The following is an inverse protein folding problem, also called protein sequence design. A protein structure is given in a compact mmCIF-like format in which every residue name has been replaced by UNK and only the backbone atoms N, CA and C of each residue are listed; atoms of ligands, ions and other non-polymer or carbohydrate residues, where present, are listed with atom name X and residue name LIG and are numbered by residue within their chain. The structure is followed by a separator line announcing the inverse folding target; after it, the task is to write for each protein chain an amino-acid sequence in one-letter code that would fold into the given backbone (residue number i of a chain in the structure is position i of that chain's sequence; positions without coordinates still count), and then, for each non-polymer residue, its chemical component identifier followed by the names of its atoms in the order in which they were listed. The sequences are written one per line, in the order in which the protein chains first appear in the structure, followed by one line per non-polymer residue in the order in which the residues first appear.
data_IF_227112716122
#
_entry.id   IF_227112716122
#
_cell.length_a   1.000
_cell.length_b   1.000
_cell.length_c   1.000
_cell.angle_alpha   90.00
_cell.angle_beta   90.00
_cell.angle_gamma   90.00
#
_symmetry.space_group_name_H-M   'P 1'
#
loop_
_entity.id
_entity.type
_entity.pdbx_description
1 polymer ?
#
# COMPACT_ATOMS: atom_id res chain seq x y z
N UNK A 1 -16.01 14.26 25.35
CA UNK A 1 -15.68 13.49 26.48
C UNK A 1 -14.34 13.58 27.19
N UNK A 2 -14.54 13.16 28.47
CA UNK A 2 -13.82 12.79 29.68
C UNK A 2 -13.34 11.53 30.03
N UNK A 3 -11.78 11.03 30.16
CA UNK A 3 -11.64 10.14 30.64
C UNK A 3 -12.34 9.89 32.11
N UNK A 4 -12.60 8.93 32.37
CA UNK A 4 -12.45 8.39 33.73
C UNK A 4 -11.72 7.88 34.94
N UNK A 5 -10.08 7.66 34.05
CA UNK A 5 -9.17 6.93 34.86
C UNK A 5 -8.07 8.17 34.67
N UNK A 6 -8.13 8.91 33.79
CA UNK A 6 -7.18 9.86 33.89
C UNK A 6 -7.73 11.76 33.58
N UNK A 7 -6.95 12.55 33.18
CA UNK A 7 -6.96 14.02 32.83
C UNK A 7 -7.35 14.18 31.75
N UNK A 8 -7.37 12.71 30.78
CA UNK A 8 -7.18 13.15 29.55
C UNK A 8 -8.83 13.60 29.01
N UNK A 9 -8.94 14.69 28.22
CA UNK A 9 -10.14 15.21 27.15
C UNK A 9 -10.07 15.10 25.83
N UNK A 10 -11.15 14.65 25.09
CA UNK A 10 -10.90 14.23 24.26
C UNK A 10 -12.21 15.58 23.71
N UNK A 11 -12.21 16.35 22.36
CA UNK A 11 -12.84 16.22 21.67
C UNK A 11 -13.53 15.86 20.57
N UNK A 12 -14.83 15.78 21.20
CA UNK A 12 -15.81 14.46 19.85
C UNK A 12 -16.44 15.65 19.05
N UNK A 13 -15.79 15.65 17.58
CA UNK A 13 -16.41 16.88 16.74
C UNK A 13 -17.65 15.39 15.61
N UNK A 14 -19.17 16.14 15.91
CA UNK A 14 -19.88 14.94 15.04
C UNK A 14 -20.29 16.50 13.96
N UNK A 15 -19.77 15.93 12.43
CA UNK A 15 -20.83 16.40 11.33
C UNK A 15 -22.45 15.78 11.37
N UNK A 16 -23.03 16.82 12.19
CA UNK A 16 -24.65 16.32 11.99
C UNK A 16 -25.30 16.87 10.73
N UNK A 17 -24.97 17.04 9.63
CA UNK A 17 -25.10 17.63 8.65
C UNK A 17 -23.89 16.59 7.20
N UNK A 18 -24.12 16.19 6.19
CA UNK A 18 -23.16 15.85 5.79
C UNK A 18 -23.23 17.73 4.50
N UNK A 19 -21.58 17.70 4.69
CA UNK A 19 -22.02 19.10 3.82
C UNK A 19 -21.69 18.34 2.53
N UNK A 20 -22.49 18.86 1.54
CA UNK A 20 -22.53 18.47 0.21
C UNK A 20 -21.04 18.99 -0.34
N UNK A 21 -20.79 17.91 -0.72
CA UNK A 21 -19.21 17.61 -1.37
C UNK A 21 -19.42 18.88 -2.25
N UNK A 22 -18.41 19.61 -1.67
CA UNK A 22 -18.30 21.12 -2.62
C UNK A 22 -16.85 21.08 -3.28
N UNK A 23 -16.81 19.71 -3.85
CA UNK A 23 -15.93 19.37 -5.25
C UNK A 23 -16.97 18.31 -5.97
N UNK A 24 -17.04 18.17 -6.99
CA UNK A 24 -17.39 17.09 -7.73
C UNK A 24 -16.45 16.32 -7.76
N UNK A 25 -16.95 15.30 -7.15
CA UNK A 25 -16.15 13.81 -7.20
C UNK A 25 -16.10 13.36 -8.74
N UNK A 26 -15.05 12.70 -9.20
CA UNK A 26 -15.21 12.58 -10.59
C UNK A 26 -15.85 11.75 -10.58
N UNK A 27 -17.20 12.07 -11.73
CA UNK A 27 -18.33 11.23 -12.18
C UNK A 27 -17.67 10.04 -12.52
N UNK A 28 -18.14 8.43 -11.51
CA UNK A 28 -17.29 7.63 -11.96
C UNK A 28 -17.77 6.91 -13.59
N UNK A 29 -17.07 7.74 -14.83
CA UNK A 29 -17.75 7.45 -15.98
C UNK A 29 -17.77 5.87 -15.84
N UNK A 30 -19.09 5.29 -15.75
CA UNK A 30 -19.60 4.04 -16.38
C UNK A 30 -19.40 3.76 -17.63
N UNK A 31 -18.56 2.94 -17.95
CA UNK A 31 -18.37 1.86 -19.25
C UNK A 31 -19.54 1.75 -19.44
N UNK A 32 -19.52 1.10 -21.13
CA UNK A 32 -21.05 0.85 -21.97
C UNK A 32 -20.52 -0.54 -21.27
N UNK A 33 -21.66 -1.24 -21.28
CA UNK A 33 -21.61 -2.65 -21.00
C UNK A 33 -21.22 -3.64 -21.69
N UNK A 34 -21.01 -2.99 -23.50
CA UNK A 34 -20.79 -3.87 -24.51
C UNK A 34 -19.16 -3.90 -24.39
N UNK A 35 -18.71 -2.65 -23.63
CA UNK A 35 -16.66 -2.63 -23.62
C UNK A 35 -16.64 -3.33 -22.62
N UNK A 36 -17.89 -3.73 -21.24
CA UNK A 36 -17.06 -4.49 -20.49
C UNK A 36 -17.13 -5.98 -20.84
N UNK A 37 -17.97 -6.52 -21.61
CA UNK A 37 -18.44 -7.74 -22.00
C UNK A 37 -17.27 -7.96 -22.95
N UNK A 38 -16.75 -6.97 -23.76
CA UNK A 38 -15.51 -7.46 -24.53
C UNK A 38 -14.25 -7.14 -23.91
N UNK A 39 -13.99 -6.63 -23.19
CA UNK A 39 -12.90 -6.76 -21.97
C UNK A 39 -12.85 -8.28 -21.49
N UNK A 40 -14.11 -8.29 -21.16
CA UNK A 40 -14.47 -10.10 -19.90
C UNK A 40 -13.64 -11.31 -21.10
N UNK A 41 -14.44 -11.05 -22.42
CA UNK A 41 -14.12 -12.15 -23.57
C UNK A 41 -12.81 -11.60 -23.61
N UNK A 42 -12.20 -10.63 -24.25
CA UNK A 42 -10.59 -11.03 -24.03
C UNK A 42 -9.90 -11.38 -22.82
N UNK A 43 -10.17 -10.82 -21.99
CA UNK A 43 -9.07 -11.55 -20.83
C UNK A 43 -9.66 -13.41 -20.82
N UNK A 44 -10.41 -13.54 -21.17
CA UNK A 44 -10.60 -15.20 -20.87
C UNK A 44 -10.19 -15.79 -21.98
N UNK A 45 -10.34 -15.24 -23.51
CA UNK A 45 -9.73 -16.02 -24.58
C UNK A 45 -7.89 -15.50 -24.32
N UNK A 46 -7.87 -14.60 -23.79
CA UNK A 46 -5.88 -14.86 -23.98
C UNK A 46 -5.85 -15.80 -22.49
N UNK A 47 -6.57 -15.86 -21.54
CA UNK A 47 -5.37 -16.69 -20.19
C UNK A 47 -5.95 -18.30 -20.55
N UNK A 48 -7.56 -18.61 -21.36
CA UNK A 48 -7.39 -19.94 -21.38
C UNK A 48 -6.63 -20.21 -22.78
N UNK A 49 -6.25 -19.20 -23.57
CA UNK A 49 -5.87 -19.92 -24.95
C UNK A 49 -4.41 -20.74 -24.93
N UNK A 50 -3.58 -20.60 -25.76
CA UNK A 50 -2.30 -21.47 -25.38
C UNK A 50 -1.40 -20.68 -25.87
N UNK A 51 -1.66 -19.10 -26.44
CA UNK A 51 -0.17 -18.24 -26.85
C UNK A 51 0.18 -17.41 -25.63
N UNK A 52 0.86 -17.86 -24.80
CA UNK A 52 1.76 -17.62 -23.67
C UNK A 52 2.32 -15.81 -24.16
N UNK A 53 2.84 -15.79 -25.41
CA UNK A 53 2.75 -14.40 -25.67
C UNK A 53 1.94 -12.94 -25.66
N UNK A 54 0.91 -13.32 -25.52
CA UNK A 54 -0.31 -12.70 -25.55
C UNK A 54 -0.26 -12.22 -23.88
N UNK A 55 -0.13 -12.92 -23.14
CA UNK A 55 -0.56 -12.47 -21.38
C UNK A 55 0.48 -11.12 -21.13
N UNK A 56 1.93 -11.16 -21.60
CA UNK A 56 2.54 -9.54 -21.03
C UNK A 56 1.42 -8.16 -22.08
N UNK A 57 0.77 -8.42 -23.12
CA UNK A 57 -0.11 -7.72 -23.67
C UNK A 57 -1.28 -7.32 -22.95
N UNK A 58 -2.40 -8.29 -22.06
CA UNK A 58 -3.22 -8.14 -21.93
C UNK A 58 -3.72 -6.75 -21.62
N UNK A 59 -2.88 -6.15 -20.77
CA UNK A 59 -3.62 -4.71 -20.15
C UNK A 59 -3.79 -4.09 -21.23
N UNK A 60 -2.70 -3.75 -21.64
CA UNK A 60 -2.95 -2.77 -22.96
C UNK A 60 -4.25 -3.24 -23.68
N UNK A 61 -4.52 -4.24 -24.42
CA UNK A 61 -5.54 -5.10 -25.07
C UNK A 61 -6.94 -4.37 -24.20
N UNK A 62 -7.15 -5.34 -22.89
CA UNK A 62 -7.92 -4.59 -22.26
C UNK A 62 -8.08 -2.96 -21.97
N UNK A 63 -7.10 -2.21 -21.92
CA UNK A 63 -7.02 -0.81 -22.45
C UNK A 63 -7.59 -0.16 -23.82
N UNK A 64 -7.29 -0.72 -24.47
CA UNK A 64 -7.60 -0.36 -25.64
C UNK A 64 -9.08 -0.64 -25.99
N UNK A 65 -9.33 -1.50 -25.65
CA UNK A 65 -11.10 -1.86 -25.83
C UNK A 65 -12.30 -1.02 -24.64
N UNK A 66 -11.24 -0.59 -23.49
CA UNK A 66 -11.93 0.09 -22.89
C UNK A 66 -12.00 1.66 -22.91
N UNK A 67 -11.15 2.18 -24.14
CA UNK A 67 -10.79 3.40 -24.51
C UNK A 67 -9.82 4.34 -23.36
N UNK A 68 -9.80 3.69 -22.05
CA UNK A 68 -8.72 4.31 -21.03
C UNK A 68 -7.50 3.61 -20.68
N UNK A 69 -6.93 4.75 -20.30
CA UNK A 69 -5.32 4.07 -19.87
C UNK A 69 -6.16 3.76 -18.38
N UNK A 70 -5.33 2.10 -17.63
CA UNK A 70 -5.52 1.43 -16.95
C UNK A 70 -6.01 1.99 -15.49
N UNK A 71 -5.42 3.21 -15.49
CA UNK A 71 -5.53 3.81 -14.00
C UNK A 71 -6.53 4.83 -13.49
N UNK A 72 -7.49 5.12 -14.83
CA UNK A 72 -8.38 5.86 -15.13
C UNK A 72 -9.80 4.58 -15.16
N UNK A 73 -9.43 3.25 -15.48
CA UNK A 73 -10.95 1.97 -15.09
C UNK A 73 -11.72 2.67 -13.74
N UNK A 74 -12.94 2.59 -13.88
CA UNK A 74 -13.93 2.44 -12.99
C UNK A 74 -13.95 1.66 -11.78
N UNK A 75 -14.18 1.18 -10.66
CA UNK A 75 -13.83 0.40 -9.94
C UNK A 75 -14.88 -0.75 -10.05
N UNK A 76 -16.36 -0.31 -10.84
CA UNK A 76 -16.96 -1.61 -11.14
C UNK A 76 -16.55 -2.09 -12.35
N UNK A 77 -15.78 -1.67 -13.33
CA UNK A 77 -15.44 -2.22 -13.90
C UNK A 77 -14.23 -3.34 -13.94
N UNK A 78 -13.32 -2.72 -13.09
CA UNK A 78 -11.86 -3.49 -12.70
C UNK A 78 -12.87 -4.67 -11.57
N UNK A 79 -13.55 -4.83 -10.37
CA UNK A 79 -14.46 -5.56 -10.04
C UNK A 79 -14.62 -6.57 -10.96
N UNK A 80 -15.07 -6.15 -12.23
CA UNK A 80 -16.24 -7.24 -12.85
C UNK A 80 -14.79 -8.05 -13.41
N UNK A 81 -13.58 -7.12 -13.92
CA UNK A 81 -12.66 -8.23 -13.96
C UNK A 81 -11.89 -9.02 -13.34
N UNK A 82 -12.09 -8.71 -11.64
CA UNK A 82 -11.43 -9.54 -10.49
C UNK A 82 -12.32 -11.00 -10.55
N UNK A 83 -13.68 -10.68 -10.67
CA UNK A 83 -14.87 -11.45 -10.51
C UNK A 83 -14.30 -12.85 -11.53
N UNK A 84 -13.93 -12.58 -13.02
CA UNK A 84 -13.72 -13.13 -14.31
C UNK A 84 -12.53 -14.12 -13.69
N UNK A 85 -11.02 -13.36 -13.37
CA UNK A 85 -9.93 -13.43 -13.19
C UNK A 85 -9.88 -14.56 -11.83
N UNK A 86 -10.55 -14.26 -10.74
CA UNK A 86 -11.05 -15.66 -9.47
C UNK A 86 -11.61 -16.55 -9.98
N UNK A 87 -12.39 -16.82 -11.34
CA UNK A 87 -13.16 -17.94 -11.71
C UNK A 87 -12.27 -18.61 -12.25
N UNK A 88 -10.87 -18.16 -13.04
CA UNK A 88 -9.85 -18.44 -13.81
C UNK A 88 -8.85 -18.93 -13.07
N UNK A 89 -8.50 -18.51 -11.78
CA UNK A 89 -7.55 -19.48 -10.84
C UNK A 89 -6.54 -20.48 -11.14
N UNK A 90 -7.29 -21.40 -12.22
CA UNK A 90 -7.28 -22.47 -12.10
C UNK A 90 -5.50 -22.69 -13.22
N UNK A 91 -6.09 -21.11 -14.25
CA UNK A 91 -5.10 -21.03 -15.36
C UNK A 91 -3.55 -20.86 -15.00
N UNK A 92 -3.25 -20.56 -13.38
CA UNK A 92 -2.11 -20.39 -12.81
C UNK A 92 -1.26 -21.70 -13.02
N UNK A 93 -1.76 -22.75 -13.28
CA UNK A 93 -0.80 -23.93 -13.31
C UNK A 93 -0.57 -24.20 -15.17
N UNK A 94 -0.74 -23.58 -16.04
CA UNK A 94 -0.41 -23.52 -17.32
C UNK A 94 0.96 -22.87 -17.32
N UNK A 95 1.62 -22.36 -16.88
CA UNK A 95 3.06 -22.16 -16.97
C UNK A 95 3.09 -20.65 -16.33
N UNK A 96 4.32 -20.03 -16.17
CA UNK A 96 4.67 -18.99 -15.18
C UNK A 96 4.44 -17.34 -15.88
N UNK A 97 4.66 -17.79 -17.52
CA UNK A 97 3.80 -16.15 -17.81
C UNK A 97 2.50 -16.05 -17.33
N UNK A 98 1.77 -17.40 -17.62
CA UNK A 98 -0.11 -17.51 -17.10
C UNK A 98 -0.15 -16.87 -15.67
N UNK A 99 0.77 -17.58 -14.76
CA UNK A 99 0.62 -17.32 -13.40
C UNK A 99 0.79 -15.40 -13.22
N UNK A 100 2.00 -14.72 -13.99
CA UNK A 100 2.23 -13.63 -13.45
C UNK A 100 1.74 -12.97 -13.67
N UNK A 101 0.91 -13.08 -15.04
CA UNK A 101 0.05 -12.35 -16.05
C UNK A 101 -1.55 -12.05 -15.32
N UNK A 102 -1.93 -13.07 -14.64
CA UNK A 102 -3.11 -13.50 -13.74
C UNK A 102 -2.79 -12.47 -12.62
N UNK A 103 -1.89 -12.54 -11.75
CA UNK A 103 -1.58 -12.19 -10.28
C UNK A 103 -1.52 -10.49 -10.67
N UNK A 104 -0.63 -10.34 -11.62
CA UNK A 104 -0.26 -8.93 -12.01
C UNK A 104 -1.89 -8.45 -12.36
N UNK A 105 -2.64 -8.57 -13.05
CA UNK A 105 -4.03 -8.30 -13.45
C UNK A 105 -5.23 -8.32 -12.38
N UNK A 106 -5.19 -9.59 -11.53
CA UNK A 106 -5.85 -9.69 -10.23
C UNK A 106 -5.30 -8.65 -9.36
N UNK A 107 -4.05 -8.38 -8.98
CA UNK A 107 -3.89 -7.17 -7.94
C UNK A 107 -3.99 -6.17 -8.67
N UNK A 108 -3.85 -5.36 -9.65
CA UNK A 108 -4.43 -4.22 -10.15
C UNK A 108 -5.93 -4.61 -10.22
N UNK A 109 -7.04 -5.24 -10.67
CA UNK A 109 -8.17 -4.90 -10.38
C UNK A 109 -9.20 -5.26 -9.31
N UNK A 110 -8.21 -6.01 -8.15
CA UNK A 110 -8.68 -5.81 -6.98
C UNK A 110 -8.28 -4.83 -5.47
N UNK A 111 -7.26 -4.47 -6.25
CA UNK A 111 -6.94 -3.27 -5.11
C UNK A 111 -8.17 -1.91 -4.83
N UNK A 112 -7.61 -1.51 -3.56
CA UNK A 112 -6.86 -2.32 -2.40
C UNK A 112 -7.11 -3.16 -1.54
N UNK A 113 -8.46 -3.89 -2.23
CA UNK A 113 -8.68 -5.01 -1.66
C UNK A 113 -10.08 -5.10 -0.73
N UNK A 114 -10.81 -3.40 -0.80
CA UNK A 114 -11.88 -3.42 -0.22
C UNK A 114 -12.59 -1.84 -1.15
N UNK A 115 -13.52 -1.33 -0.81
CA UNK A 115 -14.29 -0.42 -1.40
C UNK A 115 -15.75 -0.73 -2.11
N UNK A 116 -15.74 -2.67 -2.99
CA UNK A 116 -17.06 -2.65 -2.77
C UNK A 116 -17.79 -3.35 -1.40
N UNK A 117 -19.00 -4.15 -1.66
CA UNK A 117 -19.56 -4.97 -0.79
C UNK A 117 -18.77 -6.46 -1.11
N UNK A 118 -18.63 -6.68 -2.14
CA UNK A 118 -18.47 -7.90 -2.68
C UNK A 118 -16.89 -8.42 -2.66
N UNK A 119 -16.22 -6.97 -2.02
CA UNK A 119 -14.56 -7.65 -1.58
C UNK A 119 -14.06 -8.52 -0.74
N UNK A 120 -15.53 -8.60 0.51
CA UNK A 120 -14.60 -9.53 1.79
C UNK A 120 -14.98 -10.73 1.04
N UNK A 121 -15.89 -11.11 0.12
CA UNK A 121 -15.30 -12.53 -0.74
C UNK A 121 -14.67 -12.78 -1.38
N UNK A 122 -14.69 -11.91 -2.66
CA UNK A 122 -13.02 -11.59 -3.12
C UNK A 122 -12.20 -12.12 -2.37
N UNK A 123 -11.88 -10.91 -1.29
CA UNK A 123 -10.60 -11.63 -0.35
C UNK A 123 -10.92 -13.03 0.28
N UNK A 124 -11.57 -13.55 0.63
CA UNK A 124 -11.19 -14.88 1.37
C UNK A 124 -11.32 -15.76 -0.31
N UNK A 125 -11.35 -15.81 -1.30
CA UNK A 125 -10.83 -16.62 -2.20
C UNK A 125 -9.87 -16.54 -2.74
N UNK A 126 -9.10 -15.44 -2.70
CA UNK A 126 -7.40 -15.45 -2.95
C UNK A 126 -6.64 -15.55 -1.74
N UNK A 127 -7.73 -15.23 -0.12
CA UNK A 127 -6.68 -15.53 0.65
C UNK A 127 -6.34 -17.57 0.31
N UNK A 128 -7.61 -18.31 0.31
CA UNK A 128 -7.22 -19.50 -0.05
C UNK A 128 -5.62 -20.00 -0.41
N UNK A 129 -5.47 -19.11 -2.06
CA UNK A 129 -4.06 -18.92 -2.82
C UNK A 129 -3.06 -18.52 -1.99
N UNK A 130 -3.34 -17.68 -1.23
CA UNK A 130 -1.84 -17.32 -0.43
C UNK A 130 -1.50 -18.57 0.55
N UNK A 131 -2.37 -19.04 1.15
CA UNK A 131 -2.23 -20.37 1.84
C UNK A 131 -1.43 -21.70 0.76
N UNK A 132 -1.84 -21.72 -0.24
CA UNK A 132 -1.33 -22.85 -1.21
C UNK A 132 -0.04 -22.21 -1.82
N UNK A 133 0.70 -20.74 -1.82
CA UNK A 133 1.64 -20.20 -2.28
C UNK A 133 1.51 -20.41 -3.79
N UNK A 134 2.71 -19.64 -5.02
CA UNK A 134 2.69 -19.81 -6.22
C UNK A 134 2.88 -21.04 -6.30
N UNK A 135 2.57 -21.36 -7.74
CA UNK A 135 2.66 -22.83 -8.57
C UNK A 135 4.01 -22.39 -8.98
N UNK A 136 4.61 -21.95 -9.42
CA UNK A 136 5.66 -21.34 -9.98
C UNK A 136 6.84 -20.42 -9.09
N UNK A 137 6.93 -21.56 -7.78
CA UNK A 137 7.64 -20.70 -6.82
C UNK A 137 9.18 -20.56 -6.69
N UNK A 138 9.55 -21.31 -7.86
CA UNK A 138 11.24 -21.15 -8.29
C UNK A 138 11.37 -20.11 -9.54
N UNK A 139 10.49 -19.82 -9.66
CA UNK A 139 10.43 -18.55 -10.59
C UNK A 139 10.87 -17.38 -10.45
N UNK A 140 11.76 -15.99 -10.35
CA UNK A 140 11.66 -14.91 -9.61
C UNK A 140 10.70 -14.18 -10.20
N UNK A 141 10.52 -13.76 -11.24
CA UNK A 141 9.29 -13.38 -12.03
C UNK A 141 7.56 -13.68 -10.87
N UNK A 142 7.94 -14.78 -10.72
CA UNK A 142 6.46 -15.16 -10.64
C UNK A 142 6.46 -14.57 -8.87
N UNK A 143 7.48 -15.00 -8.15
CA UNK A 143 7.55 -14.41 -6.64
C UNK A 143 7.35 -13.01 -6.49
N UNK A 144 7.93 -11.94 -7.54
CA UNK A 144 7.86 -10.84 -7.65
C UNK A 144 6.55 -10.40 -7.76
N UNK A 145 5.82 -10.97 -8.76
CA UNK A 145 4.23 -10.67 -9.28
C UNK A 145 3.65 -11.12 -7.82
N UNK A 146 3.43 -12.47 -7.34
CA UNK A 146 3.17 -12.72 -6.01
C UNK A 146 3.46 -11.61 -5.02
N UNK A 147 4.74 -10.69 -4.94
CA UNK A 147 4.27 -9.89 -3.74
C UNK A 147 4.00 -8.33 -4.06
N UNK A 148 4.18 -8.13 -5.27
CA UNK A 148 3.29 -6.67 -5.67
C UNK A 148 1.29 -6.76 -5.89
N UNK A 149 0.80 -8.43 -6.05
CA UNK A 149 -0.32 -8.38 -5.79
C UNK A 149 -0.55 -8.51 -4.72
N UNK A 150 0.13 -9.23 -3.51
CA UNK A 150 -0.69 -8.95 -2.33
C UNK A 150 -0.20 -7.38 -1.61
N UNK A 151 0.87 -6.98 -2.04
CA UNK A 151 0.83 -5.67 -1.57
C UNK A 151 -0.34 -4.86 -1.92
N UNK A 152 -1.10 -5.07 -3.17
CA UNK A 152 -2.09 -4.12 -3.95
C UNK A 152 -3.13 -4.49 -2.95
N UNK A 153 -3.81 -5.37 -2.68
CA UNK A 153 -4.46 -6.24 -2.05
C UNK A 153 -4.18 -5.96 0.06
N UNK A 154 -3.44 -5.41 0.20
CA UNK A 154 -3.22 -5.65 1.82
C UNK A 154 -4.50 -5.33 2.52
N UNK A 155 -4.55 -3.98 1.90
CA UNK A 155 -5.96 -3.84 3.34
C UNK A 155 -7.26 -4.09 3.18
N UNK A 156 -7.48 -5.32 2.07
CA UNK A 156 -8.81 -6.17 2.66
C UNK A 156 -8.83 -7.00 3.50
N UNK A 157 -7.42 -7.65 3.66
CA UNK A 157 -7.02 -8.98 4.71
C UNK A 157 -7.37 -7.86 5.50
N UNK A 158 -7.98 -9.17 6.65
CA UNK A 158 -8.15 -9.13 8.11
C UNK A 158 -6.93 -9.02 8.91
N UNK A 159 -7.16 -8.32 10.25
CA UNK A 159 -5.81 -8.32 11.01
C UNK A 159 -5.45 -9.74 11.62
N UNK A 160 -5.92 -11.00 11.55
CA UNK A 160 -5.37 -12.38 11.54
C UNK A 160 -4.53 -12.77 10.80
N UNK A 161 -5.34 -12.20 9.18
CA UNK A 161 -4.79 -12.69 7.87
C UNK A 161 -3.55 -11.80 7.69
N UNK A 162 -3.13 -10.68 7.95
CA UNK A 162 -1.82 -9.73 8.48
C UNK A 162 -0.95 -10.95 8.53
N UNK A 163 -1.17 -10.61 10.38
CA UNK A 163 -0.40 -11.29 11.14
C UNK A 163 0.45 -12.77 10.52
N UNK A 164 -0.58 -13.46 10.36
CA UNK A 164 -0.18 -14.81 9.58
C UNK A 164 0.60 -14.47 8.48
N UNK A 165 0.37 -13.40 7.69
CA UNK A 165 1.33 -12.95 6.45
C UNK A 165 2.80 -12.10 6.55
N UNK A 166 3.14 -11.58 8.06
CA UNK A 166 4.08 -11.34 8.33
C UNK A 166 4.98 -12.14 9.53
N UNK A 167 4.07 -13.35 9.81
CA UNK A 167 4.65 -14.40 10.54
C UNK A 167 5.39 -15.21 9.40
N UNK A 168 4.77 -15.10 8.37
CA UNK A 168 5.69 -16.27 6.95
C UNK A 168 6.89 -15.62 6.68
N UNK A 169 7.23 -14.47 6.64
CA UNK A 169 7.93 -13.99 6.87
C UNK A 169 9.01 -13.13 7.65
N UNK A 170 9.12 -13.47 9.04
CA UNK A 170 9.71 -12.98 10.16
C UNK A 170 10.78 -14.02 9.91
N UNK A 171 11.33 -14.87 9.74
CA UNK A 171 12.75 -15.15 9.64
C UNK A 171 13.31 -14.84 8.38
N UNK A 172 12.89 -14.28 7.29
CA UNK A 172 13.65 -13.47 6.23
C UNK A 172 13.79 -11.87 6.62
N UNK A 173 13.46 -11.38 7.67
CA UNK A 173 13.67 -10.51 8.52
C UNK A 173 14.58 -10.11 9.87
N UNK A 174 14.21 -11.17 10.42
CA UNK A 174 14.69 -11.54 11.61
C UNK A 174 15.88 -13.33 12.02
N UNK A 175 15.81 -14.00 11.23
CA UNK A 175 16.89 -14.84 11.31
C UNK A 175 17.47 -15.51 10.00
N UNK A 176 17.98 -14.62 8.96
CA UNK A 176 17.98 -15.20 7.81
C UNK A 176 19.33 -16.21 7.81
N UNK A 177 19.52 -16.78 8.43
CA UNK A 177 20.33 -18.00 8.55
C UNK A 177 19.30 -19.25 8.47
N UNK A 178 18.19 -18.82 8.89
CA UNK A 178 17.19 -20.07 9.45
C UNK A 178 15.49 -19.97 8.02
N UNK A 179 15.99 -18.66 7.61
CA UNK A 179 14.98 -18.36 6.53
C UNK A 179 15.06 -19.48 5.04
N UNK A 180 14.14 -19.86 5.17
CA UNK A 180 13.74 -20.96 3.71
C UNK A 180 13.95 -20.14 2.41
N UNK A 181 13.34 -18.76 2.52
CA UNK A 181 12.93 -18.02 1.40
C UNK A 181 14.43 -16.93 1.07
N UNK A 182 14.78 -17.59 -0.60
CA UNK A 182 15.62 -17.22 -0.69
C UNK A 182 15.11 -15.48 -1.96
N UNK A 183 14.96 -14.97 -1.77
CA UNK A 183 14.92 -13.31 -2.16
C UNK A 183 16.08 -12.74 -2.83
N UNK A 184 15.70 -12.78 -4.19
CA UNK A 184 16.18 -11.69 -5.45
C UNK A 184 16.13 -10.16 -4.77
N UNK A 185 17.19 -9.01 -4.53
CA UNK A 185 17.48 -8.06 -4.36
C UNK A 185 15.89 -7.18 -4.92
N UNK A 186 15.21 -7.79 -5.61
CA UNK A 186 13.81 -6.87 -6.07
C UNK A 186 12.91 -7.47 -5.66
N UNK A 187 13.03 -8.91 -5.31
CA UNK A 187 11.99 -9.46 -4.79
C UNK A 187 12.14 -9.06 -3.21
N UNK A 188 13.22 -8.58 -2.51
CA UNK A 188 13.29 -8.26 -1.20
C UNK A 188 12.57 -6.44 -1.07
N UNK A 189 12.63 -6.31 -1.76
CA UNK A 189 11.95 -4.59 -2.18
C UNK A 189 10.69 -4.86 -1.99
N UNK A 190 10.21 -5.90 -2.10
CA UNK A 190 8.43 -5.77 -2.78
C UNK A 190 8.21 -6.27 -1.18
N UNK A 191 8.73 -6.88 -0.99
CA UNK A 191 8.72 -7.75 0.34
C UNK A 191 8.85 -6.76 1.37
N UNK A 192 9.37 -5.80 1.93
CA UNK A 192 9.31 -4.75 2.55
C UNK A 192 8.03 -3.89 2.26
N UNK A 193 7.90 -3.67 1.08
CA UNK A 193 6.66 -2.29 0.79
C UNK A 193 5.33 -3.31 1.03
N UNK A 194 5.38 -4.47 0.54
CA UNK A 194 4.15 -5.57 0.81
C UNK A 194 3.93 -5.52 2.56
N UNK A 195 5.11 -5.54 3.63
CA UNK A 195 5.26 -5.89 5.38
C UNK A 195 4.71 -4.30 5.46
N UNK A 196 5.14 -3.05 5.16
CA UNK A 196 4.69 -1.91 5.28
C UNK A 196 3.69 -1.84 5.44
N UNK A 197 2.73 -2.46 3.95
CA UNK A 197 1.13 -1.92 4.05
C UNK A 197 0.15 -2.81 4.69
N UNK A 198 1.02 -3.92 5.49
CA UNK A 198 0.12 -4.16 6.90
C UNK A 198 0.21 -3.53 7.85
N UNK A 199 -0.77 -2.24 7.87
CA UNK A 199 -1.48 -1.75 8.40
C UNK A 199 -2.03 -2.18 10.27
N UNK A 200 -2.61 -3.17 10.07
CA UNK A 200 -3.35 -3.46 11.07
C UNK A 200 -2.49 -4.41 11.80
N UNK A 201 -1.42 -4.37 11.80
CA UNK A 201 -0.37 -5.26 12.66
C UNK A 201 -0.06 -4.37 13.91
N UNK A 202 0.57 -4.89 15.38
CA UNK A 202 0.57 -4.07 16.20
C UNK A 202 1.52 -3.38 16.57
N UNK A 203 1.55 -1.89 16.77
CA UNK A 203 2.88 -1.50 16.71
C UNK A 203 3.93 -1.91 16.97
N UNK A 204 4.35 -2.88 17.97
CA UNK A 204 5.44 -3.62 18.47
C UNK A 204 5.66 -4.56 17.33
N UNK A 205 5.04 -4.76 16.53
CA UNK A 205 5.37 -5.66 15.06
C UNK A 205 5.60 -4.93 14.30
N UNK A 206 5.18 -3.63 13.99
CA UNK A 206 5.61 -2.20 13.05
C UNK A 206 6.78 -1.82 13.57
N UNK A 207 7.10 -1.67 15.04
CA UNK A 207 8.70 -1.11 15.35
C UNK A 207 9.60 -1.96 15.14
N UNK A 208 9.39 -3.61 15.25
CA UNK A 208 10.77 -4.40 14.78
C UNK A 208 11.00 -3.92 13.50
N UNK A 209 9.83 -4.35 12.82
CA UNK A 209 9.92 -4.34 11.18
C UNK A 209 10.93 -2.89 10.67
N UNK A 210 10.22 -1.55 11.75
CA UNK A 210 11.26 -0.51 10.94
C UNK A 210 12.49 -0.30 11.30
N UNK A 211 12.69 -0.65 12.48
CA UNK A 211 13.98 -1.19 13.11
C UNK A 211 15.39 -1.99 12.47
N UNK A 212 14.48 -2.96 11.98
CA UNK A 212 15.13 -4.28 11.05
C UNK A 212 15.74 -3.62 10.12
N UNK A 213 14.75 -2.53 9.20
CA UNK A 213 14.47 -1.83 7.69
C UNK A 213 15.55 -0.57 7.88
N UNK A 214 15.90 0.04 9.20
CA UNK A 214 16.86 0.87 9.39
C UNK A 214 18.43 0.22 9.47
N UNK A 215 18.37 -0.74 10.28
CA UNK A 215 19.60 -1.76 10.18
C UNK A 215 19.96 -1.86 8.70
N UNK A 216 18.98 -2.77 7.87
CA UNK A 216 19.60 -2.75 6.38
C UNK A 216 19.74 -1.55 5.17
N UNK A 217 19.31 -0.08 6.03
CA UNK A 217 19.62 0.85 4.48
C UNK A 217 21.15 1.43 5.65
N UNK A 218 22.09 1.63 4.34
CA UNK A 218 23.10 2.20 4.45
C UNK A 218 23.62 3.12 3.27
N UNK A 219 23.53 4.25 3.64
CA UNK A 219 24.19 5.39 2.63
C UNK A 219 24.17 4.79 0.85
N UNK A 220 25.03 3.60 0.77
CA UNK A 220 25.34 2.94 -0.28
C UNK A 220 24.16 2.09 -0.98
N UNK A 221 23.18 1.99 0.16
CA UNK A 221 21.55 0.89 -0.22
C UNK A 221 20.73 1.51 0.06
N UNK A 222 20.11 2.69 0.14
CA UNK A 222 19.31 3.38 0.31
C UNK A 222 18.32 3.24 -1.01
N UNK A 223 17.29 2.65 -0.75
CA UNK A 223 16.21 2.80 -2.22
C UNK A 223 15.30 3.37 -2.20
N UNK A 224 14.64 4.08 -2.57
CA UNK A 224 13.18 4.60 -2.61
C UNK A 224 11.91 3.92 -1.83
N UNK A 225 12.14 2.62 -2.54
CA UNK A 225 11.04 1.50 -1.56
C UNK A 225 11.25 1.34 -0.10
N UNK A 226 12.69 1.77 0.13
CA UNK A 226 12.87 1.78 1.67
C UNK A 226 12.76 3.13 2.53
N UNK A 227 13.05 3.50 2.07
CA UNK A 227 11.99 5.08 2.42
C UNK A 227 10.59 5.44 2.32
N UNK A 228 9.82 4.84 1.42
CA UNK A 228 8.40 4.65 1.35
C UNK A 228 7.90 3.51 2.25
N UNK A 229 8.68 2.40 2.79
CA UNK A 229 8.03 1.12 3.41
C UNK A 229 8.72 2.08 4.57
N UNK A 230 9.71 2.50 5.27
CA UNK A 230 9.51 3.23 6.59
C UNK A 230 8.42 4.54 6.49
N UNK A 231 8.34 5.56 5.66
CA UNK A 231 7.36 6.64 6.01
C UNK A 231 5.66 5.71 6.06
N UNK A 232 5.53 4.40 6.01
CA UNK A 232 4.17 3.52 5.70
C UNK A 232 4.19 2.82 7.12
N UNK A 233 5.66 2.06 7.83
CA UNK A 233 5.49 2.08 9.22
C UNK A 233 5.09 3.02 10.10
N UNK A 234 5.77 4.36 9.59
CA UNK A 234 5.70 5.29 10.90
C UNK A 234 4.63 6.20 10.46
N UNK A 235 3.60 6.14 9.71
CA UNK A 235 2.35 6.84 9.35
C UNK A 235 2.13 7.29 10.54
N UNK A 236 1.86 8.82 10.67
CA UNK A 236 0.59 9.43 11.58
C UNK A 236 -0.49 8.71 11.24
N UNK A 237 -1.22 9.03 10.30
CA UNK A 237 -2.33 8.70 9.39
C UNK A 237 -2.37 7.82 8.51
N UNK A 238 -3.30 6.63 8.73
CA UNK A 238 -3.52 5.38 8.81
C UNK A 238 -4.51 4.83 7.56
N UNK A 239 -4.08 4.58 6.29
CA UNK A 239 -5.21 4.75 4.97
C UNK A 239 -6.25 3.77 5.27
N UNK A 240 -6.35 2.59 5.96
CA UNK A 240 -7.32 1.45 6.47
C UNK A 240 -7.15 1.25 7.93
N UNK A 241 -6.01 1.40 8.65
CA UNK A 241 -6.12 1.23 9.99
C UNK A 241 -6.41 1.46 10.94
N UNK A 242 -7.12 1.39 11.98
CA UNK A 242 -7.61 2.82 13.49
C UNK A 242 -6.32 2.82 13.69
N UNK A 243 -6.47 4.06 14.64
CA UNK A 243 -5.35 4.84 15.43
C UNK A 243 -4.57 4.36 16.25
N UNK A 244 -5.42 3.27 16.97
CA UNK A 244 -4.27 2.30 17.62
C UNK A 244 -3.42 1.57 17.09
N UNK A 245 -3.13 1.26 16.11
CA UNK A 245 -1.94 0.74 15.06
C UNK A 245 -1.22 1.94 14.68
N UNK A 246 -0.82 2.85 15.45
CA UNK A 246 0.27 3.92 14.91
C UNK A 246 1.11 3.61 15.91
N UNK A 247 2.50 3.51 15.44
CA UNK A 247 3.56 3.37 16.59
C UNK A 247 3.94 4.49 17.45
N UNK A 248 4.54 4.31 18.84
CA UNK A 248 4.65 5.64 19.40
C UNK A 248 5.67 6.65 18.65
N UNK A 249 5.27 7.74 19.24
CA UNK A 249 5.70 9.23 18.93
C UNK A 249 6.86 8.97 19.28
N UNK A 250 7.33 9.02 20.11
CA UNK A 250 9.06 8.32 20.52
C UNK A 250 9.57 8.06 19.89
N UNK A 251 9.20 6.25 19.37
CA UNK A 251 10.01 5.62 17.90
C UNK A 251 10.22 6.27 17.02
N UNK A 252 9.04 7.14 16.71
CA UNK A 252 9.18 8.04 15.08
C UNK A 252 10.38 8.66 15.81
N UNK A 253 10.36 9.48 16.62
CA UNK A 253 11.28 10.37 17.10
C UNK A 253 13.20 9.64 16.38
N UNK A 254 12.86 8.79 17.32
CA UNK A 254 14.13 8.18 17.02
C UNK A 254 14.27 7.99 15.15
N UNK A 255 13.72 7.22 14.59
CA UNK A 255 13.88 7.28 13.22
C UNK A 255 13.88 8.38 12.40
N UNK A 256 13.56 9.48 12.58
CA UNK A 256 13.70 10.56 12.07
C UNK A 256 14.75 10.94 12.49
N UNK A 257 15.27 11.36 13.43
CA UNK A 257 17.16 11.29 14.05
C UNK A 257 17.92 10.50 13.08
N UNK A 258 17.70 9.45 12.71
CA UNK A 258 18.73 8.18 12.54
C UNK A 258 18.08 9.16 10.67
N UNK A 259 17.02 9.50 9.96
CA UNK A 259 17.20 9.86 8.53
C UNK A 259 17.72 10.89 8.88
N UNK A 260 17.48 11.69 9.58
CA UNK A 260 18.12 13.21 9.55
C UNK A 260 19.82 13.20 9.62
N UNK A 261 20.40 12.35 9.89
CA UNK A 261 21.89 11.89 10.47
C UNK A 261 22.45 11.73 8.72
N UNK A 262 21.57 11.32 7.68
CA UNK A 262 21.72 10.82 6.11
C UNK A 262 22.29 12.08 5.69
N UNK A 263 23.59 11.29 4.80
CA UNK A 263 25.03 12.49 4.52
C UNK A 263 24.23 12.29 2.43
N UNK A 264 23.31 11.20 2.12
CA UNK A 264 23.61 10.99 0.93
C UNK A 264 23.33 12.01 -0.20
N UNK A 265 23.91 11.79 -1.62
CA UNK A 265 23.55 13.61 -2.38
C UNK A 265 22.53 13.47 -2.70
N UNK A 266 21.16 13.20 -2.49
CA UNK A 266 19.94 13.14 -2.57
C UNK A 266 19.27 13.10 -1.56
N UNK A 267 18.80 14.00 -0.91
CA UNK A 267 18.49 14.33 0.19
C UNK A 267 16.87 14.17 0.38
N UNK A 268 16.08 14.56 -0.84
CA UNK A 268 14.52 15.26 -1.28
C UNK A 268 13.63 13.49 -0.90
N UNK A 269 14.16 13.06 -1.22
CA UNK A 269 13.22 11.60 -1.10
C UNK A 269 13.38 11.24 0.53
N UNK A 270 14.27 11.57 1.37
CA UNK A 270 14.79 11.63 2.64
C UNK A 270 14.06 12.53 3.25
N UNK A 271 13.80 13.57 2.76
CA UNK A 271 12.86 14.71 3.55
C UNK A 271 11.20 14.53 3.65
N UNK A 272 10.77 14.28 2.27
CA UNK A 272 9.77 13.64 2.02
C UNK A 272 9.49 12.73 3.08
N UNK A 273 10.10 11.90 3.49
CA UNK A 273 9.96 10.18 4.30
C UNK A 273 9.79 11.12 5.63
N UNK A 274 10.50 12.18 5.92
CA UNK A 274 10.55 12.23 7.35
C UNK A 274 9.29 13.00 7.36
N UNK A 275 9.07 13.68 6.45
CA UNK A 275 7.74 14.60 6.42
C UNK A 275 6.31 13.69 6.66
N UNK A 276 6.35 12.92 6.14
CA UNK A 276 5.17 11.42 6.11
C UNK A 276 5.29 10.85 7.71
N UNK A 277 6.38 11.37 8.50
CA UNK A 277 6.68 10.50 9.38
C UNK A 277 6.59 11.73 10.72
N UNK A 278 6.56 13.05 10.43
CA UNK A 278 6.04 13.78 11.04
C UNK A 278 4.81 14.86 11.02
N UNK A 279 4.13 14.21 10.10
CA UNK A 279 3.09 15.05 9.83
C UNK A 279 1.82 15.39 10.89
N UNK A 280 1.25 15.94 10.77
CA UNK A 280 0.64 16.65 12.11
C UNK A 280 -0.71 16.49 11.93
N UNK A 281 -1.42 15.45 12.48
CA UNK A 281 -2.96 14.95 12.99
C UNK A 281 -3.48 15.99 13.86
N UNK A 282 -3.15 16.78 15.00
CA UNK A 282 -3.86 17.15 16.16
C UNK A 282 -4.06 16.22 16.94
N UNK A 283 -3.50 14.87 17.21
CA UNK A 283 -3.66 13.67 18.38
C UNK A 283 -2.46 13.72 19.06
N UNK A 284 -2.19 14.37 20.23
CA UNK A 284 -0.63 14.14 21.06
C UNK A 284 -0.74 12.78 21.06
N UNK A 285 -1.15 12.05 21.18
CA UNK A 285 -0.94 10.62 21.03
C UNK A 285 -0.23 9.44 19.89
N UNK A 286 -0.62 10.68 18.96
CA UNK A 286 0.24 10.26 17.40
C UNK A 286 1.36 11.24 17.24
N UNK A 287 1.08 11.78 17.25
CA UNK A 287 2.10 13.40 16.94
C UNK A 287 3.35 13.39 17.80
N UNK A 288 4.42 14.01 16.96
CA UNK A 288 5.60 14.04 17.80
C UNK A 288 5.90 14.91 18.68
N UNK A 289 6.10 15.23 19.12
CA UNK A 289 6.50 16.40 20.86
C UNK A 289 6.94 17.48 19.54
N UNK A 290 6.87 18.96 20.23
CA UNK A 290 6.85 19.77 19.48
C UNK A 290 8.69 20.43 19.39
N UNK A 291 9.05 19.88 19.99
CA UNK A 291 10.69 19.92 20.00
C UNK A 291 11.52 19.40 18.92
N UNK A 292 10.71 18.43 18.92
CA UNK A 292 11.27 16.95 17.16
C UNK A 292 10.76 17.78 16.46
N UNK A 293 9.58 18.55 16.21
CA UNK A 293 9.06 18.90 14.39
C UNK A 293 9.22 20.53 14.58
N UNK A 294 9.79 21.04 15.31
CA UNK A 294 11.22 22.71 15.42
C UNK A 294 11.75 21.87 14.66
N UNK A 295 13.02 20.86 15.03
CA UNK A 295 14.35 20.40 14.60
C UNK A 295 14.01 19.99 13.29
N UNK A 296 12.36 19.05 12.80
CA UNK A 296 12.47 19.09 11.70
C UNK A 296 12.44 19.54 10.71
N UNK A 297 11.21 21.05 10.68
CA UNK A 297 11.55 22.05 9.75
C UNK A 297 12.64 23.03 9.67
N UNK A 298 13.35 23.02 10.63
CA UNK A 298 14.71 23.77 10.92
C UNK A 298 15.92 22.57 9.37
N UNK A 299 15.47 21.73 10.00
CA UNK A 299 16.53 20.35 8.94
C UNK A 299 16.03 20.50 7.28
N UNK A 300 14.62 20.25 7.22
CA UNK A 300 14.28 20.51 5.95
C UNK A 300 14.32 21.79 5.30
N UNK A 301 14.58 23.05 6.25
CA UNK A 301 14.35 24.11 5.65
C UNK A 301 16.41 24.46 5.03
N UNK A 302 16.92 24.04 5.83
CA UNK A 302 18.34 23.85 5.46
C UNK A 302 18.54 23.43 4.36
N UNK A 303 18.00 22.22 3.69
CA UNK A 303 17.89 21.62 2.66
C UNK A 303 16.93 22.10 1.43
N UNK A 304 16.57 23.06 1.47
CA UNK A 304 15.58 23.92 0.56
C UNK A 304 14.49 23.04 -0.22
N UNK A 305 13.89 22.34 0.78
CA UNK A 305 12.58 21.69 0.55
C UNK A 305 11.26 22.48 0.29
N UNK A 306 10.67 22.73 -0.77
CA UNK A 306 9.61 23.76 -0.79
C UNK A 306 8.40 23.80 0.62
N UNK A 307 8.13 24.86 0.23
CA UNK A 307 6.84 25.20 1.84
C UNK A 307 5.64 24.60 1.63
N UNK A 308 5.17 23.79 0.74
CA UNK A 308 4.30 23.14 0.36
C UNK A 308 4.56 21.94 0.75
N UNK A 309 5.83 21.16 0.49
CA UNK A 309 5.87 20.11 1.03
C UNK A 309 6.73 19.64 2.60
N UNK A 310 6.71 21.34 3.15
CA UNK A 310 7.15 20.96 4.60
C UNK A 310 5.42 21.28 5.51
N UNK A 311 4.41 22.13 4.64
CA UNK A 311 3.35 22.35 5.37
C UNK A 311 2.81 21.22 6.08
N UNK A 312 2.53 19.80 5.91
CA UNK A 312 2.14 18.78 6.59
C UNK A 312 2.66 18.49 8.13
N UNK A 313 4.49 19.10 8.41
CA UNK A 313 4.64 19.04 9.54
C UNK A 313 4.19 20.10 10.73
N UNK A 314 3.58 21.48 9.93
CA UNK A 314 3.41 22.71 10.71
C UNK A 314 2.06 22.68 10.69
N UNK A 315 1.06 22.21 10.22
CA UNK A 315 -0.12 22.27 9.87
C UNK A 315 -1.22 20.79 9.76
N UNK A 316 -2.29 20.97 10.17
CA UNK A 316 -2.88 19.81 10.00
C UNK A 316 -3.60 19.97 8.73
N UNK A 317 -3.32 19.21 7.66
CA UNK A 317 -3.62 19.16 6.25
C UNK A 317 -4.51 18.04 5.94
N UNK A 318 -5.78 17.72 5.15
CA UNK A 318 -6.32 16.38 5.00
C UNK A 318 -5.27 15.96 4.06
N UNK A 319 -5.22 14.94 3.74
CA UNK A 319 -4.69 13.98 2.55
C UNK A 319 -5.38 13.19 1.96
N UNK A 320 -5.11 14.58 0.93
CA UNK A 320 -5.39 14.67 -0.82
C UNK A 320 -5.49 13.15 -1.16
N UNK A 321 -6.41 13.24 -2.30
CA UNK A 321 -6.04 11.44 -3.35
C UNK A 321 -4.66 11.31 -3.73
N UNK A 322 -3.81 12.68 -4.04
CA UNK A 322 -2.49 12.41 -4.53
C UNK A 322 -1.16 11.94 -3.38
N UNK A 323 -2.03 12.59 -2.46
CA UNK A 323 -1.21 12.17 -0.95
C UNK A 323 -1.51 10.71 -0.55
N UNK A 324 -2.91 9.76 -0.87
CA UNK A 324 -3.43 8.91 -0.42
C UNK A 324 -2.39 7.66 -1.33
N UNK A 325 -2.61 8.43 -2.60
CA UNK A 325 -1.66 7.31 -4.02
C UNK A 325 -0.51 6.97 -3.58
N UNK A 326 0.22 8.36 -3.38
CA UNK A 326 1.72 7.95 -2.98
C UNK A 326 2.07 7.32 -1.79
N UNK A 327 1.26 7.06 -0.63
CA UNK A 327 1.16 6.53 0.49
C UNK A 327 0.69 4.81 0.21
N UNK A 328 -0.69 4.64 -0.57
CA UNK A 328 -0.38 3.50 -1.35
C UNK A 328 0.20 2.93 -2.27
N UNK A 329 1.50 3.79 -2.93
CA UNK A 329 2.44 3.22 -3.86
C UNK A 329 2.27 2.98 -5.14
N UNK A 330 0.76 3.55 -5.44
CA UNK A 330 -0.09 3.25 -6.61
C UNK A 330 -1.23 3.79 -6.88
N UNK A 331 -1.35 4.35 -8.31
CA UNK A 331 -2.96 4.87 -7.73
C UNK A 331 -4.04 4.23 -7.52
N UNK A 332 -4.98 4.44 -6.88
CA UNK A 332 -6.13 4.06 -6.43
C UNK A 332 -7.23 4.26 -7.03
N UNK A 333 -8.47 3.24 -7.00
CA UNK A 333 -9.24 3.27 -8.30
C UNK A 333 -10.01 4.71 -8.42
N UNK A 334 -10.51 5.46 -8.80
CA UNK A 334 -11.52 6.02 -9.09
C UNK A 334 -12.85 5.94 -8.33
N UNK A 335 -13.45 7.05 -7.24
CA UNK A 335 -13.92 6.70 -6.42
C UNK A 335 -14.32 5.45 -4.86
N UNK A 336 -13.25 5.03 -5.02
CA UNK A 336 -12.44 4.43 -3.43
C UNK A 336 -12.27 5.85 -2.59
N UNK A 337 -13.11 5.51 -1.30
CA UNK A 337 -13.15 6.23 -0.19
C UNK A 337 -12.16 5.24 0.95
N UNK A 338 -11.18 5.53 1.68
CA UNK A 338 -9.93 4.83 2.26
C UNK A 338 -10.87 4.51 3.69
N UNK A 339 -11.42 5.91 3.93
CA UNK A 339 -11.76 6.65 5.34
C UNK A 339 -13.22 6.93 5.27
N UNK A 340 -14.04 6.81 6.20
CA UNK A 340 -15.25 7.40 6.43
C UNK A 340 -14.71 8.81 7.89
#
# INVERSE_FOLDING_TARGET
CRSRVSDHRWKLQFQLRAMAPTAEAPQAQVLEQTLVEEAQRCVRRVLTGNDRNQVPQLVKKVARISGQPRDDWPLGFIRTLADDLLDLASIRSKGQDFESGWMNLLGFCLRPGIGEGADKLRMQQIWKIFLQGPVFDRKPRVRLEWWIMWRRVAAGLTEGQQRHAFQSLSSLFFDRKKSSIKATPQERLEIWMFSANLEKLSPSEKTRLGRQLLEEISVNNLKSQHLWALSRLAARDLLYATVDRTIAPEETCRWIEQLMAYNGNDVHPVGRTIVQMARQTGDRARDIDDTMRTRVLDWLTERQLADDVKRPVSEIVPLKARDQNAMFGESLPLGIILRD
#
